data_IF_511746759131
#
_entry.id   IF_511746759131
#
_cell.length_a   1.000
_cell.length_b   1.000
_cell.length_c   1.000
_cell.angle_alpha   90.00
_cell.angle_beta   90.00
_cell.angle_gamma   90.00
#
_symmetry.space_group_name_H-M   'P 1'
#
loop_
_entity.id
_entity.type
_entity.pdbx_description
1 polymer ?
#
# COMPACT_ATOMS: atom_id res chain seq x y z
N UNK A 1 12.69 -21.19 28.53
CA UNK A 1 11.55 -19.80 28.23
C UNK A 1 12.46 -19.37 26.82
N UNK A 2 13.15 -20.35 26.06
CA UNK A 2 13.71 -20.63 24.92
C UNK A 2 12.99 -21.63 23.83
N UNK A 3 11.85 -21.91 23.52
CA UNK A 3 10.62 -22.80 22.99
C UNK A 3 9.73 -22.16 21.83
N UNK A 4 9.54 -20.73 22.33
CA UNK A 4 8.76 -20.17 21.45
C UNK A 4 8.40 -19.16 19.94
N UNK A 5 9.80 -19.49 20.28
CA UNK A 5 10.72 -18.41 18.87
C UNK A 5 10.64 -18.97 17.77
N UNK A 6 10.84 -20.52 17.23
CA UNK A 6 10.97 -20.97 16.62
C UNK A 6 9.22 -21.34 15.86
N UNK A 7 8.45 -21.50 16.01
CA UNK A 7 7.02 -21.61 15.56
C UNK A 7 6.46 -20.73 14.50
N UNK A 8 6.83 -19.51 15.20
CA UNK A 8 6.17 -18.35 14.03
C UNK A 8 6.98 -18.21 12.90
N UNK A 9 8.30 -18.44 12.80
CA UNK A 9 9.24 -18.23 11.66
C UNK A 9 9.26 -18.82 10.32
N UNK A 10 8.49 -19.58 10.59
CA UNK A 10 7.92 -20.60 9.87
C UNK A 10 6.86 -20.73 8.89
N UNK A 11 5.74 -19.90 9.31
CA UNK A 11 4.36 -20.10 8.81
C UNK A 11 4.42 -19.09 7.55
N UNK A 12 5.26 -17.68 7.32
CA UNK A 12 4.60 -16.56 7.37
C UNK A 12 5.95 -16.43 5.57
N UNK A 13 6.93 -17.54 5.45
CA UNK A 13 7.18 -17.41 4.42
C UNK A 13 6.58 -18.24 3.12
N UNK A 14 5.27 -18.95 3.56
CA UNK A 14 4.58 -19.76 2.85
C UNK A 14 3.34 -18.88 2.04
N UNK A 15 2.98 -17.43 2.25
CA UNK A 15 2.35 -16.42 0.72
C UNK A 15 3.29 -15.87 -0.11
N UNK A 16 4.77 -16.26 0.13
CA UNK A 16 5.75 -15.18 -0.85
C UNK A 16 6.37 -16.36 -1.31
N UNK A 17 6.81 -17.41 -0.39
CA UNK A 17 7.86 -18.90 -0.72
C UNK A 17 7.38 -19.83 -1.73
N UNK A 18 5.74 -19.80 -1.66
CA UNK A 18 5.31 -20.32 -2.88
C UNK A 18 5.60 -20.34 -4.53
N UNK A 19 6.36 -19.34 -4.33
CA UNK A 19 6.61 -19.04 -5.80
C UNK A 19 8.74 -19.28 -6.33
N UNK A 20 8.90 -19.56 -5.01
CA UNK A 20 10.83 -19.63 -5.15
C UNK A 20 11.16 -21.27 -5.62
N UNK A 21 10.46 -22.03 -6.21
CA UNK A 21 11.00 -23.57 -6.52
C UNK A 21 11.13 -23.30 -8.46
N UNK A 22 10.66 -22.89 -8.96
CA UNK A 22 10.80 -23.01 -10.34
C UNK A 22 11.74 -22.11 -11.13
N UNK A 23 12.76 -22.57 -12.43
CA UNK A 23 14.21 -21.96 -12.90
C UNK A 23 13.15 -20.58 -13.39
N UNK A 24 13.94 -19.26 -12.50
CA UNK A 24 13.34 -17.87 -12.99
C UNK A 24 13.68 -18.04 -14.90
N UNK A 25 12.57 -17.69 -15.42
CA UNK A 25 12.44 -17.46 -16.87
C UNK A 25 12.61 -16.05 -17.31
N UNK A 26 14.27 -15.51 -18.40
CA UNK A 26 14.00 -14.57 -18.29
C UNK A 26 13.74 -14.77 -19.77
N UNK A 27 12.86 -13.24 -20.22
CA UNK A 27 12.58 -13.40 -21.78
C UNK A 27 12.49 -12.02 -22.25
N UNK A 28 12.83 -11.86 -23.80
CA UNK A 28 12.32 -10.48 -24.17
C UNK A 28 11.93 -10.81 -25.15
N UNK A 29 10.61 -9.92 -25.43
CA UNK A 29 9.05 -9.72 -26.73
C UNK A 29 8.86 -8.48 -27.16
N UNK A 30 8.18 -8.88 -28.20
CA UNK A 30 7.05 -7.21 -28.70
C UNK A 30 6.26 -6.97 -28.10
N UNK A 31 5.43 -6.39 -28.16
CA UNK A 31 4.24 -5.61 -27.63
C UNK A 31 2.80 -6.76 -27.79
N UNK A 32 2.95 -7.03 -29.30
CA UNK A 32 2.07 -8.15 -29.70
C UNK A 32 2.20 -9.42 -29.51
N UNK A 33 3.03 -10.09 -29.03
CA UNK A 33 3.39 -11.46 -28.40
C UNK A 33 3.09 -11.20 -27.06
N UNK A 34 3.62 -10.46 -26.43
CA UNK A 34 3.10 -9.64 -24.93
C UNK A 34 1.49 -9.42 -25.01
N UNK A 35 0.58 -9.05 -25.79
CA UNK A 35 -0.66 -9.06 -25.51
C UNK A 35 -1.60 -10.43 -26.03
N UNK A 36 -0.92 -10.90 -26.69
CA UNK A 36 -1.55 -12.86 -26.40
C UNK A 36 -1.21 -13.13 -25.29
N UNK A 37 0.02 -13.11 -24.75
CA UNK A 37 -0.45 -13.78 -23.47
C UNK A 37 -1.19 -13.28 -22.60
N UNK A 38 -1.42 -11.80 -22.71
CA UNK A 38 -2.08 -11.14 -21.77
C UNK A 38 -3.48 -11.46 -21.78
N UNK A 39 -3.74 -12.04 -23.09
CA UNK A 39 -5.07 -13.00 -23.68
C UNK A 39 -5.40 -14.17 -22.64
N UNK A 40 -4.29 -14.93 -22.95
CA UNK A 40 -4.20 -16.35 -22.18
C UNK A 40 -4.46 -16.04 -20.62
N UNK A 41 -4.02 -15.15 -19.88
CA UNK A 41 -4.47 -14.90 -18.96
C UNK A 41 -5.72 -14.56 -18.08
N UNK A 42 -6.04 -13.34 -19.00
CA UNK A 42 -7.97 -13.02 -18.98
C UNK A 42 -8.61 -14.09 -19.10
N UNK A 43 -8.18 -15.53 -18.99
CA UNK A 43 -9.20 -16.48 -19.14
C UNK A 43 -9.22 -16.79 -17.49
N UNK A 44 -8.65 -16.68 -16.88
CA UNK A 44 -8.65 -16.70 -15.45
C UNK A 44 -8.41 -15.75 -14.61
N UNK A 45 -7.75 -14.81 -14.64
CA UNK A 45 -7.23 -12.92 -14.16
C UNK A 45 -8.02 -12.00 -14.94
N UNK A 46 -8.35 -11.35 -13.59
CA UNK A 46 -8.86 -9.96 -14.32
C UNK A 46 -7.50 -9.21 -14.09
N UNK A 47 -7.12 -8.57 -15.06
CA UNK A 47 -5.78 -7.80 -15.08
C UNK A 47 -5.65 -6.30 -14.40
N UNK A 48 -5.03 -5.67 -13.88
CA UNK A 48 -5.37 -4.39 -13.09
C UNK A 48 -3.71 -3.82 -13.40
N UNK A 49 -3.96 -2.36 -13.98
CA UNK A 49 -2.77 -2.05 -13.96
C UNK A 49 -2.92 0.01 -14.00
N UNK A 50 -1.94 0.34 -13.85
CA UNK A 50 -1.93 1.89 -13.61
C UNK A 50 -2.42 2.42 -14.95
N UNK A 51 -3.52 3.15 -15.36
CA UNK A 51 -4.12 3.55 -16.58
C UNK A 51 -4.26 4.93 -16.33
N UNK A 52 -3.70 6.27 -17.04
CA UNK A 52 -4.24 7.96 -17.16
C UNK A 52 -4.77 8.31 -18.17
N UNK A 53 -6.17 8.77 -17.44
CA UNK A 53 -7.25 9.64 -17.94
C UNK A 53 -7.09 10.82 -18.24
N UNK A 54 -7.10 11.46 -19.03
CA UNK A 54 -7.27 12.50 -18.98
C UNK A 54 -8.04 13.97 -18.76
N UNK A 55 -7.92 14.45 -18.19
CA UNK A 55 -8.83 15.84 -17.84
C UNK A 55 -9.82 15.13 -16.68
N UNK A 56 -8.98 14.25 -16.01
CA UNK A 56 -9.97 13.78 -14.88
C UNK A 56 -9.26 13.71 -13.48
N UNK A 57 -8.47 14.67 -13.04
CA UNK A 57 -7.55 14.66 -12.05
C UNK A 57 -8.68 15.85 -11.29
N UNK A 58 -7.56 15.80 -9.82
CA UNK A 58 -8.43 16.91 -9.07
C UNK A 58 -8.37 18.38 -9.76
N UNK A 59 -8.22 18.82 -10.69
CA UNK A 59 -8.35 20.11 -11.54
C UNK A 59 -8.56 20.00 -12.93
N UNK A 60 -9.30 20.99 -13.11
CA UNK A 60 -10.12 20.12 -14.92
C UNK A 60 -8.84 19.72 -16.19
N UNK A 61 -7.44 20.85 -15.86
CA UNK A 61 -6.46 20.26 -16.82
C UNK A 61 -5.39 19.45 -16.44
N UNK A 62 -5.44 18.51 -15.17
CA UNK A 62 -4.65 17.96 -14.37
C UNK A 62 -5.51 16.50 -14.86
N UNK A 63 -4.57 15.51 -15.05
CA UNK A 63 -4.75 13.99 -15.79
C UNK A 63 -5.35 13.37 -14.44
N UNK A 64 -5.69 12.47 -14.11
CA UNK A 64 -5.87 11.04 -13.08
C UNK A 64 -5.39 9.83 -14.16
N UNK A 65 -3.87 9.27 -12.93
CA UNK A 65 -3.53 7.98 -13.14
C UNK A 65 -4.25 7.04 -11.77
N UNK A 66 -5.07 6.10 -12.13
CA UNK A 66 -5.86 5.39 -11.22
C UNK A 66 -4.84 3.34 -11.79
N UNK A 67 -5.66 2.30 -10.73
CA UNK A 67 -5.42 1.37 -11.24
C UNK A 67 -7.39 1.54 -11.91
N UNK A 68 -6.80 0.88 -13.21
CA UNK A 68 -7.75 0.15 -13.91
C UNK A 68 -7.88 -1.12 -14.40
N UNK A 69 -8.80 -1.99 -14.67
CA UNK A 69 -8.52 -3.25 -15.95
C UNK A 69 -8.59 -2.83 -17.20
N UNK A 70 -7.29 -3.67 -17.59
CA UNK A 70 -6.52 -3.10 -18.89
C UNK A 70 -7.04 -4.70 -19.90
N UNK A 71 -7.09 -4.59 -21.17
CA UNK A 71 -7.13 -5.53 -21.95
C UNK A 71 -5.46 -5.30 -22.92
N UNK A 72 -4.96 -4.45 -22.75
CA UNK A 72 -3.89 -4.73 -23.77
C UNK A 72 -2.38 -4.00 -23.26
N UNK A 73 -1.11 -3.84 -23.30
CA UNK A 73 0.24 -3.24 -22.58
C UNK A 73 0.06 -1.58 -22.97
N UNK A 74 -0.58 -1.24 -24.16
CA UNK A 74 -0.60 0.13 -24.28
C UNK A 74 -1.31 1.24 -23.66
N UNK A 75 -2.36 0.64 -22.84
CA UNK A 75 -2.97 0.76 -21.63
C UNK A 75 -2.34 1.32 -20.78
N UNK A 76 -1.27 0.74 -20.49
CA UNK A 76 -0.74 0.95 -19.01
C UNK A 76 0.28 2.17 -19.00
N UNK A 77 0.44 2.55 -18.07
CA UNK A 77 1.34 3.88 -18.08
C UNK A 77 2.08 3.44 -16.96
N UNK A 78 3.33 3.33 -17.38
CA UNK A 78 4.62 3.29 -16.80
C UNK A 78 5.59 4.54 -16.20
N UNK A 79 4.88 5.64 -17.34
CA UNK A 79 5.60 6.95 -16.50
C UNK A 79 5.16 7.54 -15.95
N UNK A 80 4.00 7.28 -15.13
CA UNK A 80 3.59 8.10 -14.17
C UNK A 80 3.47 7.46 -12.88
N UNK A 81 3.24 8.30 -11.96
CA UNK A 81 2.76 7.33 -10.24
C UNK A 81 1.64 7.54 -10.23
N UNK A 82 0.80 6.15 -10.21
CA UNK A 82 -0.57 6.43 -9.70
C UNK A 82 -1.25 7.35 -8.45
N UNK A 83 -2.03 8.04 -8.71
CA UNK A 83 -2.80 9.08 -7.55
C UNK A 83 -2.97 8.56 -6.67
N UNK A 84 -3.78 6.97 -6.53
CA UNK A 84 -4.12 6.27 -5.64
C UNK A 84 -3.14 5.20 -5.71
N UNK A 85 -2.85 4.61 -3.87
CA UNK A 85 -2.88 3.25 -3.95
C UNK A 85 -3.23 2.22 -4.49
N UNK A 86 -2.93 1.31 -4.64
CA UNK A 86 -3.25 -0.59 -5.19
C UNK A 86 -4.45 -0.94 -4.34
N UNK A 87 -4.09 -0.25 -2.72
CA UNK A 87 -4.68 -1.21 -1.43
C UNK A 87 -5.68 -1.41 -1.73
N UNK A 88 -6.54 -0.80 -2.25
CA UNK A 88 -8.50 -1.05 -2.49
C UNK A 88 -8.70 -2.28 -3.63
N UNK A 89 -7.90 -2.88 -3.92
CA UNK A 89 -7.68 -4.08 -4.21
C UNK A 89 -7.88 -5.77 -3.15
N UNK A 90 -7.14 -5.30 -2.18
CA UNK A 90 -6.76 -5.75 -1.04
C UNK A 90 -7.76 -5.76 0.35
N UNK A 91 -8.00 -4.66 0.23
CA UNK A 91 -9.01 -3.63 1.32
C UNK A 91 -9.71 -3.02 0.82
N UNK A 92 -10.84 -3.41 0.16
CA UNK A 92 -12.17 -2.66 -0.45
C UNK A 92 -12.55 -1.38 0.34
N UNK A 93 -12.81 -0.14 -0.42
CA UNK A 93 -13.37 1.40 0.43
C UNK A 93 -14.36 0.69 1.47
N UNK A 94 -15.26 -0.23 0.42
CA UNK A 94 -17.03 -0.76 1.54
C UNK A 94 -16.78 -1.82 1.29
N UNK A 95 -15.99 -2.62 2.44
CA UNK A 95 -16.64 -4.12 2.67
C UNK A 95 -17.67 -4.75 3.32
N UNK A 96 -18.93 -5.64 3.15
CA UNK A 96 -19.68 -5.89 3.73
C UNK A 96 -18.88 -7.63 4.00
N UNK A 97 -18.79 -7.66 5.55
CA UNK A 97 -17.95 -8.73 6.27
C UNK A 97 -19.20 -9.93 6.52
N UNK A 98 -20.27 -9.55 6.62
CA UNK A 98 -21.75 -10.78 6.92
C UNK A 98 -22.77 -10.26 6.72
N UNK A 99 -23.62 -10.82 6.65
CA UNK A 99 -25.28 -10.66 6.65
C UNK A 99 -25.46 -10.91 7.95
N UNK A 100 -26.55 -10.93 8.69
CA UNK A 100 -27.13 -11.13 10.18
C UNK A 100 -28.72 -11.02 9.89
N UNK A 101 -28.85 -12.03 10.52
CA UNK A 101 -30.31 -12.10 11.19
C UNK A 101 -30.38 -12.21 12.84
N UNK A 102 -31.95 -11.93 13.64
CA UNK A 102 -31.87 -12.58 14.48
C UNK A 102 -31.14 -13.78 15.19
N UNK A 103 -30.83 -14.81 14.28
CA UNK A 103 -30.43 -16.31 14.73
C UNK A 103 -29.60 -16.76 13.34
N UNK A 104 -28.98 -15.91 12.81
CA UNK A 104 -27.81 -16.63 11.85
C UNK A 104 -27.28 -15.44 11.07
N UNK A 105 -26.22 -15.70 10.60
CA UNK A 105 -25.12 -14.92 9.93
C UNK A 105 -24.11 -15.28 9.09
N UNK A 106 -24.17 -14.78 8.06
CA UNK A 106 -23.57 -15.20 6.37
C UNK A 106 -23.10 -14.54 6.15
N UNK A 107 -21.28 -15.03 6.01
CA UNK A 107 -20.39 -14.18 4.98
C UNK A 107 -20.82 -14.64 3.79
N UNK A 108 -19.98 -13.27 2.81
CA UNK A 108 -20.25 -13.12 1.21
C UNK A 108 -19.56 -14.05 1.24
N UNK A 109 -19.97 -14.64 -0.22
CA UNK A 109 -18.85 -15.39 -1.57
C UNK A 109 -17.78 -14.34 -1.89
N UNK A 110 -16.64 -14.31 -2.20
CA UNK A 110 -15.38 -14.26 -3.36
C UNK A 110 -16.05 -14.46 -4.32
N UNK A 111 -16.78 -13.93 -4.98
CA UNK A 111 -16.86 -14.38 -6.54
C UNK A 111 -15.70 -13.71 -7.57
N UNK A 112 -15.62 -14.11 -8.77
CA UNK A 112 -15.22 -13.55 -9.73
C UNK A 112 -13.68 -14.44 -9.86
N UNK A 113 -12.60 -13.83 -10.87
CA UNK A 113 -11.63 -14.11 -11.54
C UNK A 113 -10.71 -13.98 -10.48
N UNK A 114 -9.38 -14.74 -10.43
CA UNK A 114 -7.97 -14.26 -9.68
C UNK A 114 -7.88 -12.41 -10.35
N UNK A 115 -6.73 -11.69 -9.41
CA UNK A 115 -6.50 -10.79 -9.60
C UNK A 115 -4.66 -10.49 -9.88
N UNK A 116 -4.79 -9.73 -11.31
CA UNK A 116 -3.11 -9.82 -11.42
C UNK A 116 -3.07 -8.40 -11.71
N UNK A 117 -1.64 -7.87 -10.73
CA UNK A 117 -2.10 -6.39 -10.81
C UNK A 117 -0.55 -5.59 -10.90
N UNK A 118 -0.29 -4.83 -11.83
CA UNK A 118 0.65 -4.04 -12.05
C UNK A 118 0.90 -3.03 -11.24
N UNK A 119 1.65 -3.14 -10.59
CA UNK A 119 2.90 -2.44 -9.57
C UNK A 119 3.79 -2.19 -9.29
N UNK A 120 4.58 -1.12 -8.57
CA UNK A 120 5.89 -0.83 -8.45
C UNK A 120 6.49 -1.25 -7.09
N UNK A 121 7.51 -1.33 -6.77
CA UNK A 121 8.34 -1.91 -5.90
C UNK A 121 7.76 -1.52 -4.40
N UNK A 122 7.30 0.23 -4.21
CA UNK A 122 6.91 0.29 -3.13
C UNK A 122 5.95 0.40 -3.23
N UNK A 123 4.56 0.08 -3.87
CA UNK A 123 3.45 -0.72 -3.71
C UNK A 123 3.55 -2.12 -3.66
N UNK A 124 4.21 -2.60 -3.55
CA UNK A 124 4.60 -4.48 -3.42
C UNK A 124 5.11 -4.49 -1.41
N UNK A 125 6.19 -3.12 -1.78
CA UNK A 125 6.71 -3.05 0.34
C UNK A 125 5.51 -2.46 0.75
N UNK A 126 4.35 -1.52 0.52
CA UNK A 126 3.06 -1.61 0.77
C UNK A 126 2.33 -2.87 1.17
N UNK A 127 2.10 -3.77 0.38
CA UNK A 127 1.38 -4.81 0.62
C UNK A 127 2.44 -5.27 1.59
N UNK A 128 3.34 -5.28 2.05
CA UNK A 128 3.90 -6.51 2.87
C UNK A 128 3.66 -6.17 3.97
N UNK A 129 3.40 -5.01 4.21
CA UNK A 129 3.18 -4.04 5.33
C UNK A 129 1.76 -4.20 5.82
N UNK A 130 1.04 -4.62 4.99
CA UNK A 130 -0.53 -4.54 5.02
C UNK A 130 -0.89 -5.92 5.50
N UNK A 131 -0.03 -7.22 4.86
CA UNK A 131 -0.17 -8.47 5.07
C UNK A 131 0.70 -8.62 6.34
N UNK A 132 1.80 -8.01 7.22
CA UNK A 132 2.13 -8.26 8.48
C UNK A 132 0.66 -7.26 9.68
N UNK A 133 0.37 -6.40 8.86
CA UNK A 133 -0.55 -6.20 9.79
C UNK A 133 -2.27 -6.76 9.74
N UNK A 134 -2.23 -7.46 8.79
CA UNK A 134 -3.55 -8.33 9.16
C UNK A 134 -3.48 -9.83 9.20
N UNK A 135 -1.95 -10.36 8.85
CA UNK A 135 -2.03 -11.81 8.96
C UNK A 135 -0.78 -11.91 10.12
N UNK A 136 -0.20 -11.08 11.15
CA UNK A 136 0.72 -11.74 11.31
C UNK A 136 0.93 -10.71 13.02
N UNK A 137 0.18 -9.74 12.76
CA UNK A 137 -0.08 -8.59 14.18
C UNK A 137 -0.74 -9.16 15.43
N UNK A 138 -1.08 -10.65 15.33
CA UNK A 138 -1.81 -11.01 16.23
C UNK A 138 -1.81 -12.53 16.71
N UNK A 139 -2.20 -13.57 17.14
CA UNK A 139 -2.87 -14.74 16.92
C UNK A 139 -3.60 -15.42 16.12
N UNK A 140 -4.69 -14.28 15.57
CA UNK A 140 -5.55 -14.71 14.51
C UNK A 140 -5.45 -13.45 13.54
N UNK A 141 -5.55 -14.38 12.34
CA UNK A 141 -5.49 -13.65 11.19
C UNK A 141 -7.02 -12.65 10.79
N UNK A 142 -6.94 -11.82 9.85
CA UNK A 142 -7.92 -11.22 9.29
C UNK A 142 -8.33 -12.44 8.14
N UNK A 143 -9.43 -12.64 8.56
CA UNK A 143 -9.91 -13.73 7.36
C UNK A 143 -10.47 -13.12 6.33
N UNK A 144 -11.28 -11.86 6.16
CA UNK A 144 -11.90 -11.21 5.40
C UNK A 144 -10.47 -10.67 4.41
N UNK A 145 -9.42 -10.11 4.97
CA UNK A 145 -8.56 -9.83 4.10
C UNK A 145 -7.64 -11.01 3.29
N UNK A 146 -7.50 -12.19 4.49
CA UNK A 146 -6.42 -13.28 3.86
C UNK A 146 -7.32 -13.72 2.09
N UNK A 147 -8.60 -13.89 2.38
CA UNK A 147 -9.75 -14.22 1.55
C UNK A 147 -9.28 -13.87 0.53
N UNK A 148 -9.23 -12.22 0.33
CA UNK A 148 -8.91 -11.62 -0.61
C UNK A 148 -7.62 -11.38 -1.39
N UNK A 149 -6.68 -11.76 -0.46
CA UNK A 149 -4.90 -11.50 -0.62
C UNK A 149 -4.65 -12.99 -1.71
N UNK A 150 -5.27 -13.71 -1.21
CA UNK A 150 -4.88 -15.39 -1.54
C UNK A 150 -5.46 -14.88 -3.23
N UNK A 151 -6.41 -14.58 -3.39
CA UNK A 151 -6.74 -14.61 -5.11
C UNK A 151 -5.77 -13.47 -5.66
N UNK A 152 -4.97 -12.71 -5.13
CA UNK A 152 -3.75 -11.64 -6.17
C UNK A 152 -2.19 -12.41 -6.16
N UNK A 153 -1.93 -12.07 -7.28
CA UNK A 153 -0.67 -12.00 -7.70
C UNK A 153 -0.33 -10.79 -8.58
N UNK A 154 0.88 -10.42 -8.47
CA UNK A 154 1.92 -9.32 -8.48
C UNK A 154 2.58 -9.62 -9.90
N UNK A 155 2.45 -7.94 -11.18
CA UNK A 155 3.31 -8.13 -11.54
C UNK A 155 4.13 -6.69 -11.47
N UNK A 156 5.74 -6.84 -11.49
CA UNK A 156 6.37 -5.60 -11.00
C UNK A 156 6.44 -4.82 -11.83
N UNK A 157 6.18 -3.56 -11.92
CA UNK A 157 6.97 -2.44 -13.35
C UNK A 157 7.93 -1.80 -12.56
N UNK A 158 9.20 -2.09 -13.54
CA UNK A 158 10.56 -1.69 -13.25
C UNK A 158 10.12 0.09 -12.92
N UNK A 159 11.36 0.30 -12.32
CA UNK A 159 11.12 1.57 -12.19
C UNK A 159 12.96 2.66 -11.84
N UNK A 160 12.59 2.77 -13.38
CA UNK A 160 13.95 3.32 -13.38
C UNK A 160 14.50 5.10 -13.06
N UNK A 161 13.17 5.77 -12.85
CA UNK A 161 13.64 6.94 -12.44
C UNK A 161 13.05 7.25 -11.27
N UNK A 162 13.05 8.39 -10.34
CA UNK A 162 12.25 8.91 -9.20
C UNK A 162 11.81 9.91 -9.43
N UNK A 163 10.04 10.04 -9.07
CA UNK A 163 8.86 10.52 -9.23
C UNK A 163 8.94 11.69 -8.46
N UNK A 164 8.71 12.78 -8.22
CA UNK A 164 9.09 13.94 -7.97
C UNK A 164 9.17 14.02 -6.15
N UNK A 165 7.73 13.40 -5.46
CA UNK A 165 7.68 13.42 -3.89
C UNK A 165 8.65 11.88 -3.55
N UNK A 166 9.06 11.08 -4.70
CA UNK A 166 9.06 9.90 -3.68
C UNK A 166 10.42 10.12 -2.94
N UNK A 167 10.47 8.80 -1.92
CA UNK A 167 11.72 8.97 -0.62
C UNK A 167 11.92 7.23 -0.50
N UNK A 168 11.48 6.51 -1.19
CA UNK A 168 11.93 5.12 -1.30
C UNK A 168 12.82 4.45 -0.86
N UNK A 169 14.13 5.19 -1.53
CA UNK A 169 15.36 4.86 -1.06
C UNK A 169 15.60 4.71 -0.03
N UNK A 170 15.32 6.10 0.94
CA UNK A 170 15.32 6.56 2.31
C UNK A 170 14.71 5.06 3.46
N UNK A 171 13.76 4.48 2.29
CA UNK A 171 13.09 3.86 3.12
C UNK A 171 12.85 2.25 2.98
N UNK A 172 13.98 2.07 2.05
CA UNK A 172 14.77 0.44 2.14
C UNK A 172 13.59 -0.36 1.05
N UNK A 173 12.48 0.63 0.28
CA UNK A 173 11.34 0.06 -0.57
C UNK A 173 11.30 0.19 -1.45
N UNK A 174 12.54 0.54 -2.26
CA UNK A 174 12.61 0.97 -3.71
C UNK A 174 12.71 0.03 -4.55
N UNK A 175 13.32 -1.70 -4.09
CA UNK A 175 13.16 -2.54 -4.61
C UNK A 175 12.81 -3.70 -3.87
N UNK A 176 12.33 -5.15 -4.60
CA UNK A 176 11.67 -6.09 -3.52
C UNK A 176 11.81 -7.17 -4.95
N UNK A 177 11.89 -8.56 -4.16
CA UNK A 177 11.87 -10.58 -4.63
C UNK A 177 10.41 -10.46 -5.41
N UNK A 178 9.59 -9.79 -4.38
CA UNK A 178 8.71 -10.46 -4.21
C UNK A 178 6.93 -10.21 -5.37
N UNK A 179 7.47 -11.06 -6.38
CA UNK A 179 6.55 -10.89 -7.48
C UNK A 179 6.50 -11.78 -8.20
N UNK A 180 5.85 -12.27 -9.04
CA UNK A 180 4.95 -13.28 -10.11
C UNK A 180 5.94 -13.06 -11.52
N UNK A 181 5.68 -11.65 -11.60
CA UNK A 181 6.41 -11.21 -13.00
C UNK A 181 6.87 -9.91 -12.98
N UNK A 182 8.33 -9.70 -12.95
CA UNK A 182 8.86 -8.76 -13.29
C UNK A 182 9.11 -7.96 -14.77
N UNK A 183 8.60 -7.01 -15.23
CA UNK A 183 8.54 -6.23 -16.05
C UNK A 183 9.39 -4.79 -16.18
N UNK A 184 10.12 -4.73 -17.21
CA UNK A 184 11.02 -3.41 -17.74
C UNK A 184 10.26 -2.80 -19.24
N UNK A 185 10.49 -2.06 -19.94
CA UNK A 185 9.80 -1.82 -21.00
C UNK A 185 11.09 -0.49 -21.77
N UNK A 186 12.00 -0.68 -22.73
CA UNK A 186 12.91 -0.56 -23.17
C UNK A 186 12.48 -0.75 -24.72
N UNK A 187 12.43 1.28 -24.83
CA UNK A 187 12.17 1.66 -26.55
C UNK A 187 10.72 0.51 -26.62
N UNK A 188 10.63 -0.29 -27.33
CA UNK A 188 9.99 -1.15 -28.19
C UNK A 188 9.65 -2.32 -27.48
N UNK A 189 11.04 -2.87 -26.69
CA UNK A 189 10.85 -4.11 -26.66
C UNK A 189 10.52 -4.08 -24.89
N UNK A 190 9.97 -5.62 -24.72
CA UNK A 190 9.38 -6.21 -23.17
C UNK A 190 10.20 -6.85 -22.77
N UNK A 191 10.78 -6.87 -21.90
CA UNK A 191 11.44 -7.75 -20.83
C UNK A 191 11.20 -8.30 -19.68
N UNK A 192 10.40 -9.57 -19.48
CA UNK A 192 9.74 -10.21 -18.58
C UNK A 192 10.94 -11.32 -17.64
N UNK A 193 10.74 -11.05 -16.29
CA UNK A 193 11.73 -12.07 -15.04
C UNK A 193 10.02 -12.88 -14.66
N UNK A 194 10.12 -14.09 -15.51
CA UNK A 194 9.04 -14.84 -14.82
C UNK A 194 9.19 -15.67 -13.61
N UNK A 195 8.76 -15.54 -12.20
CA UNK A 195 9.26 -16.55 -11.47
C UNK A 195 7.87 -17.25 -10.98
N UNK A 196 6.84 -17.10 -11.55
CA UNK A 196 5.47 -18.25 -11.50
C UNK A 196 5.01 -18.74 -12.54
N UNK A 197 5.65 -20.38 -12.47
CA UNK A 197 5.11 -20.98 -13.88
C UNK A 197 3.60 -21.37 -13.85
N UNK A 198 2.66 -20.54 -13.41
CA UNK A 198 1.48 -20.21 -13.52
C UNK A 198 1.00 -19.18 -14.71
N UNK A 199 2.03 -18.53 -14.66
CA UNK A 199 2.21 -17.09 -15.20
C UNK A 199 3.25 -17.33 -16.25
N UNK A 200 3.49 -18.39 -16.92
CA UNK A 200 4.57 -18.53 -17.99
C UNK A 200 3.49 -18.64 -18.93
N UNK A 201 3.18 -18.32 -19.78
CA UNK A 201 2.15 -18.02 -20.77
C UNK A 201 2.82 -17.57 -21.68
N UNK A 202 4.24 -16.25 -22.14
CA UNK A 202 4.51 -15.68 -22.69
C UNK A 202 5.23 -16.47 -23.50
N UNK A 203 5.56 -16.09 -24.68
CA UNK A 203 6.49 -16.09 -25.72
C UNK A 203 7.60 -15.48 -26.22
N UNK A 204 8.99 -15.87 -25.96
CA UNK A 204 9.69 -15.02 -26.36
C UNK A 204 11.02 -14.97 -26.20
N UNK A 205 12.25 -14.33 -26.55
CA UNK A 205 13.75 -15.04 -26.82
C UNK A 205 14.55 -15.16 -25.31
N UNK A 206 14.87 -15.82 -25.02
CA UNK A 206 16.25 -15.87 -23.50
C UNK A 206 16.85 -14.55 -23.90
N UNK A 207 16.57 -13.92 -22.45
CA UNK A 207 17.87 -12.98 -22.75
C UNK A 207 18.42 -12.75 -21.08
N UNK A 208 19.44 -11.95 -20.74
CA UNK A 208 19.97 -11.90 -19.38
C UNK A 208 19.29 -10.11 -19.40
N UNK A 209 18.46 -9.95 -18.06
CA UNK A 209 18.04 -8.49 -17.72
C UNK A 209 17.99 -8.54 -16.10
N UNK A 210 18.20 -7.82 -15.36
CA UNK A 210 17.43 -7.64 -14.04
C UNK A 210 16.48 -6.76 -13.96
N UNK A 211 15.38 -6.55 -13.45
CA UNK A 211 14.04 -5.66 -12.72
C UNK A 211 14.87 -3.98 -12.77
N UNK A 212 14.60 -3.17 -13.17
CA UNK A 212 15.20 -2.11 -13.04
C UNK A 212 14.44 -1.44 -11.33
N UNK A 213 15.51 -0.57 -10.88
CA UNK A 213 15.04 -0.22 -9.71
C UNK A 213 15.49 1.17 -9.26
N UNK A 214 14.84 1.82 -8.48
CA UNK A 214 15.55 3.46 -8.25
C UNK A 214 16.32 3.34 -7.34
N UNK A 215 17.86 3.94 -7.56
CA UNK A 215 18.59 4.30 -6.97
C UNK A 215 19.02 5.32 -5.74
N UNK A 216 18.46 6.46 -6.29
CA UNK A 216 18.21 7.32 -6.01
C UNK A 216 16.60 8.08 -5.76
N UNK A 217 16.62 8.81 -4.95
CA UNK A 217 15.37 9.71 -4.83
C UNK A 217 16.25 11.28 -5.16
N UNK A 218 15.38 12.64 -5.59
CA UNK A 218 15.21 13.55 -5.65
C UNK A 218 15.18 14.15 -3.98
N UNK A 219 14.53 13.26 -2.88
CA UNK A 219 13.92 14.02 -1.74
C UNK A 219 14.60 12.89 -0.80
N UNK A 220 15.75 13.17 -0.34
CA UNK A 220 16.10 12.00 0.84
C UNK A 220 15.86 12.58 2.30
N UNK A 221 15.38 11.78 3.12
CA UNK A 221 15.15 11.93 4.54
C UNK A 221 15.97 10.32 5.38
N UNK A 222 16.88 11.31 6.80
CA UNK A 222 17.21 10.50 7.75
C UNK A 222 15.69 10.16 9.05
N UNK A 223 15.64 9.16 9.13
CA UNK A 223 14.69 8.41 10.30
C UNK A 223 15.86 8.68 11.76
N UNK A 224 15.64 8.73 12.84
CA UNK A 224 15.71 8.86 14.39
C UNK A 224 16.17 7.86 14.34
N UNK A 225 17.26 7.18 14.75
CA UNK A 225 17.48 5.70 15.49
C UNK A 225 16.71 5.24 16.90
N UNK A 226 16.77 6.38 17.92
CA UNK A 226 16.19 6.49 19.19
C UNK A 226 15.18 7.68 18.88
N UNK A 227 13.89 7.62 18.85
CA UNK A 227 13.11 8.46 19.06
C UNK A 227 12.24 8.52 20.28
N UNK A 228 12.29 9.38 21.34
CA UNK A 228 11.77 9.66 22.67
C UNK A 228 10.46 9.90 22.55
N UNK A 229 9.35 9.13 22.67
CA UNK A 229 7.76 9.15 22.12
C UNK A 229 7.30 10.33 23.12
N UNK A 230 7.69 10.29 24.62
CA UNK A 230 7.42 11.33 25.27
C UNK A 230 7.28 12.47 24.82
N UNK A 231 8.81 12.76 24.90
CA UNK A 231 8.90 14.20 24.74
C UNK A 231 8.12 14.47 22.85
N UNK A 232 8.99 13.80 22.52
CA UNK A 232 8.31 14.25 21.11
C UNK A 232 6.91 14.48 20.87
N UNK A 233 6.36 14.41 22.01
CA UNK A 233 4.47 14.48 21.73
C UNK A 233 4.15 15.22 22.20
N UNK A 234 5.27 16.12 23.30
CA UNK A 234 5.10 17.19 23.62
C UNK A 234 5.73 18.38 23.19
N UNK A 235 6.06 18.11 21.78
CA UNK A 235 7.32 19.50 20.97
C UNK A 235 6.56 20.10 20.21
N UNK A 236 6.46 21.49 20.48
CA UNK A 236 5.85 22.49 19.72
C UNK A 236 5.68 22.52 18.06
N UNK A 237 6.77 21.93 17.19
CA UNK A 237 6.42 21.35 16.12
C UNK A 237 5.48 20.56 15.48
N UNK A 238 4.38 20.30 16.25
CA UNK A 238 3.07 19.61 16.19
C UNK A 238 1.92 20.77 16.24
N UNK A 239 2.28 21.93 16.33
CA UNK A 239 1.62 23.57 16.41
C UNK A 239 1.43 23.57 15.15
N UNK A 240 2.26 23.49 14.27
CA UNK A 240 2.09 24.25 12.98
C UNK A 240 0.66 23.64 12.39
N UNK A 241 0.50 22.29 12.40
CA UNK A 241 -0.33 21.47 11.94
C UNK A 241 -1.80 21.81 12.17
N UNK A 242 -1.92 22.51 13.63
CA UNK A 242 -3.31 22.63 13.99
C UNK A 242 -3.76 24.16 13.08
N UNK A 243 -3.10 24.74 12.90
CA UNK A 243 -3.52 25.84 11.48
C UNK A 243 -3.27 25.56 10.11
N UNK A 244 -2.44 24.52 9.69
CA UNK A 244 -2.01 23.83 7.95
C UNK A 244 -2.86 23.07 7.62
N UNK A 245 -3.57 22.00 8.88
CA UNK A 245 -4.18 20.51 8.44
C UNK A 245 -5.45 20.72 8.35
N UNK A 246 -5.82 20.73 7.25
CA UNK A 246 -7.51 20.80 6.94
C UNK A 246 -8.19 19.78 7.37
N UNK A 247 -7.83 18.82 8.08
CA UNK A 247 -8.22 17.63 8.71
C UNK A 247 -9.09 16.60 7.20
N UNK A 248 -8.82 16.57 5.93
CA UNK A 248 -9.39 16.21 4.73
C UNK A 248 -8.98 14.52 4.47
N UNK A 249 -8.06 13.90 5.14
CA UNK A 249 -8.21 12.62 5.48
C UNK A 249 -7.09 12.37 4.20
N UNK A 250 -6.87 13.07 2.99
CA UNK A 250 -6.33 12.40 1.57
C UNK A 250 -5.31 11.74 2.02
N UNK A 251 -4.58 12.23 2.84
CA UNK A 251 -3.05 11.61 2.85
C UNK A 251 -3.05 9.99 3.16
N UNK A 252 -4.30 9.77 3.53
CA UNK A 252 -4.55 8.36 4.67
C UNK A 252 -4.74 7.41 3.12
N UNK A 253 -6.31 8.26 2.53
CA UNK A 253 -6.66 7.54 1.61
C UNK A 253 -5.67 7.00 0.23
N UNK A 254 -4.67 7.82 0.03
CA UNK A 254 -3.45 7.24 -0.95
C UNK A 254 -2.53 6.86 -0.80
N UNK A 255 -2.48 6.73 0.78
CA UNK A 255 -1.67 6.07 1.42
C UNK A 255 -1.30 4.38 1.27
N UNK A 256 -0.50 3.68 0.18
CA UNK A 256 -0.73 2.05 0.26
C UNK A 256 -0.43 1.49 2.05
N UNK A 257 -0.20 2.02 2.91
CA UNK A 257 0.49 1.13 3.97
C UNK A 257 -0.67 1.76 5.09
N UNK A 258 -1.85 3.10 4.71
CA UNK A 258 -2.56 3.22 5.81
C UNK A 258 -3.87 2.32 5.95
N UNK A 259 -4.30 1.93 6.84
CA UNK A 259 -5.72 0.53 7.24
C UNK A 259 -5.91 1.15 8.19
N UNK A 260 -6.92 2.45 8.68
CA UNK A 260 -7.53 2.79 9.36
C UNK A 260 -8.90 2.65 8.80
N UNK A 261 -9.59 2.34 9.80
CA UNK A 261 -11.23 1.71 9.14
C UNK A 261 -12.17 2.18 10.34
N UNK A 262 -13.42 1.78 9.53
CA UNK A 262 -14.39 1.85 10.48
C UNK A 262 -15.30 0.70 10.56
N UNK A 263 -16.34 0.14 11.63
CA UNK A 263 -17.35 -0.90 11.15
C UNK A 263 -18.56 0.12 11.70
N UNK A 264 -19.48 0.03 10.63
CA UNK A 264 -20.83 0.12 10.39
C UNK A 264 -21.60 -1.12 10.46
N UNK A 265 -22.61 -0.94 11.42
CA UNK A 265 -24.08 -1.57 11.21
C UNK A 265 -25.52 -1.20 10.35
N UNK A 266 -25.98 -1.97 9.37
CA UNK A 266 -26.63 -1.27 8.74
C UNK A 266 -27.91 -2.29 8.81
N UNK A 267 -28.55 -1.84 9.37
CA UNK A 267 -30.31 -2.55 9.37
C UNK A 267 -31.03 -2.35 8.25
N UNK A 268 -31.88 -3.43 7.57
CA UNK A 268 -32.85 -2.85 6.74
C UNK A 268 -33.60 -2.69 7.29
N UNK A 269 -34.66 -1.71 6.27
CA UNK A 269 -35.95 -0.65 6.69
C UNK A 269 -37.06 -1.52 6.82
N UNK A 270 -36.66 -2.63 6.23
CA UNK A 270 -37.96 -3.67 5.88
C UNK A 270 -38.27 -4.59 7.28
N UNK A 271 -37.01 -4.77 7.67
CA UNK A 271 -36.70 -5.85 8.92
C UNK A 271 -35.80 -5.09 9.92
N UNK A 272 -35.76 -4.11 11.09
CA UNK A 272 -35.16 -3.92 11.92
C UNK A 272 -33.96 -5.11 12.05
N UNK A 273 -34.35 -6.50 12.34
CA UNK A 273 -33.74 -7.31 12.92
C UNK A 273 -32.63 -7.78 12.05
N UNK A 274 -32.95 -7.93 10.38
CA UNK A 274 -31.67 -7.89 9.89
C UNK A 274 -30.62 -6.86 8.77
N UNK A 275 -29.36 -7.29 8.57
CA UNK A 275 -28.71 -6.39 8.51
C UNK A 275 -27.33 -6.80 7.75
N UNK A 276 -26.32 -6.01 8.04
CA UNK A 276 -25.34 -6.25 7.46
C UNK A 276 -23.89 -5.40 7.78
N UNK A 277 -23.07 -6.13 8.68
CA UNK A 277 -21.70 -5.36 9.07
C UNK A 277 -21.02 -4.94 7.89
N UNK A 278 -19.88 -3.91 7.92
CA UNK A 278 -19.48 -3.25 7.08
C UNK A 278 -18.12 -3.01 7.53
N UNK A 279 -17.23 -3.37 7.05
CA UNK A 279 -15.63 -2.29 7.33
C UNK A 279 -15.75 -1.36 6.00
N UNK A 280 -15.02 0.20 6.84
CA UNK A 280 -15.51 0.63 5.72
C UNK A 280 -14.49 1.89 6.21
N UNK A 281 -13.25 2.22 4.88
CA UNK A 281 -12.18 3.13 5.01
C UNK A 281 -12.45 4.52 6.39
N UNK A 282 -11.51 4.42 7.25
CA UNK A 282 -11.45 5.59 7.68
C UNK A 282 -10.14 6.38 7.72
N UNK A 283 -9.71 7.33 8.44
CA UNK A 283 -8.87 8.44 8.37
C UNK A 283 -8.16 9.24 9.68
N UNK A 284 -7.12 8.40 10.44
CA UNK A 284 -7.18 9.21 11.77
C UNK A 284 -6.65 10.99 11.74
N UNK A 285 -6.63 10.99 10.29
CA UNK A 285 -6.76 12.37 10.03
C UNK A 285 -8.14 13.32 10.11
N UNK A 286 -8.93 12.64 9.99
CA UNK A 286 -10.49 13.09 9.83
C UNK A 286 -10.84 13.52 11.35
N UNK A 287 -12.06 14.29 11.80
CA UNK A 287 -12.21 14.77 12.99
C UNK A 287 -13.29 13.27 13.52
N UNK A 288 -13.38 13.53 14.86
CA UNK A 288 -14.60 12.08 15.18
C UNK A 288 -13.92 10.76 14.92
N UNK A 289 -12.49 10.30 14.33
CA UNK A 289 -12.19 8.82 14.23
C UNK A 289 -11.65 8.10 15.50
N UNK A 290 -11.25 9.18 16.45
CA UNK A 290 -10.92 8.37 17.72
C UNK A 290 -12.22 9.15 18.81
N UNK A 291 -13.30 9.41 18.26
CA UNK A 291 -14.65 9.88 19.62
C UNK A 291 -14.64 8.36 20.32
N UNK A 292 -15.24 8.42 21.54
CA UNK A 292 -15.40 7.25 22.52
C UNK A 292 -16.92 7.28 22.58
N UNK A 293 -17.41 6.63 23.31
CA UNK A 293 -18.42 6.42 23.99
C UNK A 293 -18.27 7.07 25.10
N UNK A 294 -19.87 8.00 25.39
CA UNK A 294 -19.36 9.22 25.92
C UNK A 294 -19.12 10.08 25.44
N UNK A 295 -18.70 10.52 24.46
CA UNK A 295 -17.91 12.01 23.86
C UNK A 295 -16.73 12.07 24.18
N UNK A 296 -15.81 10.87 24.81
CA UNK A 296 -14.11 11.89 24.45
C UNK A 296 -13.86 11.62 23.23
N UNK A 297 -12.56 12.30 23.10
CA UNK A 297 -11.89 12.24 21.70
C UNK A 297 -10.02 12.45 22.46
N UNK A 298 -9.77 11.50 21.56
CA UNK A 298 -8.56 11.43 22.52
C UNK A 298 -6.95 12.30 21.51
N UNK A 299 -8.03 12.77 20.34
CA UNK A 299 -7.21 13.93 19.67
C UNK A 299 -8.02 14.97 18.54
N UNK A 300 -8.44 16.00 19.42
CA UNK A 300 -9.12 16.85 19.05
C UNK A 300 -8.29 18.04 17.99
N UNK A 301 -7.17 17.81 17.98
CA UNK A 301 -5.84 19.15 17.26
C UNK A 301 -5.52 18.30 16.00
N UNK A 302 -5.30 19.50 15.33
CA UNK A 302 -4.43 18.45 13.73
C UNK A 302 -3.05 17.76 13.96
N UNK A 303 -2.70 18.55 14.90
CA UNK A 303 -1.02 18.47 15.53
C UNK A 303 -1.32 17.03 15.86
N UNK A 304 -1.98 16.84 16.96
CA UNK A 304 -1.73 15.51 17.62
C UNK A 304 -2.31 14.65 16.75
N UNK A 305 -3.12 14.53 15.81
CA UNK A 305 -3.04 13.27 14.65
C UNK A 305 -2.52 13.18 13.83
N UNK A 306 -1.24 14.39 13.25
CA UNK A 306 -0.24 14.60 12.75
C UNK A 306 0.91 13.66 13.19
N UNK A 307 0.88 14.14 14.55
CA UNK A 307 1.73 13.53 15.38
C UNK A 307 1.39 11.71 15.41
N UNK A 308 0.73 11.29 15.90
CA UNK A 308 -0.10 10.27 15.77
C UNK A 308 0.49 9.47 14.44
N UNK A 309 -0.22 10.14 13.51
CA UNK A 309 0.39 9.64 12.06
C UNK A 309 1.96 9.13 11.68
N UNK A 310 2.79 10.29 12.02
CA UNK A 310 3.85 9.80 11.79
C UNK A 310 4.71 9.19 12.77
N UNK A 311 4.37 9.37 14.13
CA UNK A 311 4.88 8.27 15.23
C UNK A 311 4.49 6.54 14.12
N UNK A 312 3.37 6.52 14.03
CA UNK A 312 2.71 5.10 13.34
C UNK A 312 3.61 4.65 12.31
N UNK A 313 3.78 5.91 11.58
CA UNK A 313 4.58 5.29 10.42
C UNK A 313 6.27 5.25 10.20
N UNK A 314 7.05 5.55 11.47
CA UNK A 314 8.37 5.86 11.62
C UNK A 314 8.67 5.22 12.72
N UNK A 315 7.99 5.14 13.76
CA UNK A 315 8.19 4.67 15.03
C UNK A 315 7.73 2.98 15.73
N UNK A 316 6.29 3.33 15.76
CA UNK A 316 5.51 1.88 16.05
C UNK A 316 5.67 0.87 15.46
N UNK A 317 5.48 1.01 14.43
CA UNK A 317 5.46 0.05 13.32
C UNK A 317 7.20 -1.12 13.48
N UNK A 318 8.15 0.20 13.54
CA UNK A 318 9.37 -0.46 13.76
C UNK A 318 9.83 -1.00 14.56
N UNK A 319 9.61 -0.44 15.59
CA UNK A 319 9.65 -1.17 17.30
C UNK A 319 8.89 -2.88 17.13
N UNK A 320 8.14 -2.98 16.55
CA UNK A 320 7.20 -3.76 16.06
C UNK A 320 7.87 -5.26 14.74
N UNK A 321 8.39 -4.68 13.84
CA UNK A 321 8.24 -5.40 12.94
C UNK A 321 9.71 -5.21 12.52
N UNK A 322 10.69 -4.39 12.93
CA UNK A 322 12.04 -3.98 12.40
C UNK A 322 12.40 -3.20 11.45
N UNK A 323 11.35 -2.64 10.38
CA UNK A 323 11.23 -1.53 9.62
C UNK A 323 10.39 -0.34 9.66
N UNK A 324 10.50 0.51 8.44
CA UNK A 324 9.32 1.55 8.91
C UNK A 324 8.16 1.25 8.13
N UNK A 325 6.65 1.44 8.64
CA UNK A 325 5.50 1.15 8.10
C UNK A 325 5.45 2.23 6.64
N UNK A 326 6.31 3.59 6.54
CA UNK A 326 6.19 4.62 5.29
C UNK A 326 7.08 3.47 4.19
N UNK A 327 6.57 3.79 2.90
CA UNK A 327 7.50 3.41 1.98
C UNK A 327 8.03 4.34 1.32
N UNK A 328 7.58 5.74 1.17
CA UNK A 328 8.54 6.43 0.74
C UNK A 328 7.89 7.14 -0.54
N UNK A 329 6.72 6.63 -0.95
CA UNK A 329 5.85 6.58 -2.55
C UNK A 329 5.43 8.26 -2.67
N UNK A 330 5.35 9.20 -1.80
CA UNK A 330 5.43 10.65 -1.95
C UNK A 330 3.37 10.76 -2.34
N UNK A 331 3.14 9.87 -2.14
CA UNK A 331 1.36 10.19 -2.13
C UNK A 331 0.69 10.97 -1.95
N UNK A 332 1.26 11.13 -0.41
CA UNK A 332 0.50 11.79 0.47
C UNK A 332 0.47 13.00 0.30
N UNK A 333 2.17 13.86 -0.21
CA UNK A 333 2.74 14.96 -0.93
C UNK A 333 2.10 15.96 -1.97
N UNK A 334 2.06 14.42 -2.37
CA UNK A 334 0.76 14.90 -4.40
C UNK A 334 -0.61 14.97 -4.12
N UNK A 335 -1.21 14.08 -3.14
CA UNK A 335 -2.55 14.50 -2.97
C UNK A 335 -2.79 15.87 -1.60
N UNK A 336 -1.96 16.73 -0.62
CA UNK A 336 -2.03 17.25 0.21
C UNK A 336 -2.51 18.70 -0.60
N UNK A 337 -3.97 19.35 0.03
CA UNK A 337 -3.88 20.67 -0.65
C UNK A 337 -3.83 21.52 0.02
N UNK A 338 -3.29 21.52 0.96
CA UNK A 338 -2.19 22.07 2.17
C UNK A 338 -0.93 22.20 1.54
N UNK A 339 -0.28 21.27 0.94
CA UNK A 339 1.28 20.82 0.59
C UNK A 339 2.00 20.84 1.92
N UNK A 340 1.62 20.27 2.67
CA UNK A 340 2.15 19.33 3.76
C UNK A 340 2.58 17.87 3.29
N UNK A 341 4.25 18.34 3.08
CA UNK A 341 5.58 17.55 3.07
C UNK A 341 6.00 16.05 4.68
N UNK A 342 5.41 14.79 3.95
CA UNK A 342 5.38 13.78 4.74
C UNK A 342 7.11 13.81 5.41
N UNK A 343 8.02 13.62 4.39
CA UNK A 343 9.10 13.97 4.36
C UNK A 343 9.97 14.85 5.04
N UNK A 344 9.36 16.56 4.77
CA UNK A 344 9.69 17.90 5.80
C UNK A 344 9.29 17.37 7.29
N UNK A 345 8.18 16.47 7.04
CA UNK A 345 7.34 15.78 9.17
C UNK A 345 8.64 15.22 9.29
N UNK A 346 9.07 14.10 9.06
CA UNK A 346 10.28 13.08 9.17
C UNK A 346 11.86 14.14 9.76
N UNK A 347 11.86 15.06 8.88
CA UNK A 347 13.27 15.67 9.21
C UNK A 347 12.90 16.51 10.15
N UNK A 348 11.95 17.32 10.48
CA UNK A 348 11.28 18.02 11.78
C UNK A 348 11.68 17.24 12.93
N UNK A 349 11.05 15.70 12.79
CA UNK A 349 11.64 14.87 13.89
C UNK A 349 13.11 14.56 14.00
N UNK A 350 13.41 14.47 12.66
CA UNK A 350 15.11 14.01 13.64
C UNK A 350 15.92 15.38 13.99
N UNK A 351 15.27 16.86 13.51
CA UNK A 351 15.89 17.99 14.05
C UNK A 351 15.38 18.54 15.95
N UNK A 352 14.44 17.61 16.13
CA UNK A 352 14.13 17.76 17.45
C UNK A 352 14.41 16.63 18.41
N UNK A 353 14.80 15.72 18.07
CA UNK A 353 15.26 14.95 18.46
C UNK A 353 17.27 15.23 18.01
N UNK A 354 17.65 15.80 17.70
CA UNK A 354 19.17 16.41 17.40
C UNK A 354 19.41 17.26 18.50
N UNK A 355 18.93 17.92 18.53
CA UNK A 355 18.98 19.19 19.27
C UNK A 355 19.37 18.56 20.88
N UNK A 356 18.89 17.52 21.30
CA UNK A 356 18.92 17.03 22.70
C UNK A 356 20.66 16.20 22.64
N UNK A 357 21.09 15.50 22.45
CA UNK A 357 22.12 15.62 21.61
C UNK A 357 23.62 16.32 21.91
N UNK A 358 23.03 17.60 21.44
CA UNK A 358 23.98 18.47 21.76
C UNK A 358 24.08 19.37 23.01
N UNK A 359 22.94 19.40 23.85
CA UNK A 359 22.51 19.79 24.96
C UNK A 359 22.94 18.47 26.41
N UNK A 360 23.81 17.55 26.30
CA UNK A 360 24.05 16.86 27.36
C UNK A 360 25.41 16.42 27.73
#
# INVERSE_FOLDING_TARGET
MIFVTELYGKKCYYFFNKVLGGDCMKIKLDKCSFNKGLDKLKLEYKILAPVTTPFKGTYSDSDLTKYEEIEKIEEIEFNKKSNFSVKEVILPINQILFYFTEKEFKTSDIEGKKLLVFLRACDLNGIKRIDQIYLENGEERDFFYERLREKVKFVLIGCQESFRNCFCVSMNSNKTENYSIGINIREDEIYLDIKDEELNVFEGEECEFEVDFVKKNIISVEIPENIDAVELAKHEMWNEYDSRCIACGRCNFVCPTCTCFTMQDIFYKENENVGERRRVWASCQVDGYTDMAGGHSFRQKQGERMRFKVMHKINNFNKRFGYQMCVGCGRCDDACPQYISFSECIDKVNNAMSVKEEAK
#
